data_IF_634058072664
#
_entry.id   IF_634058072664
#
_cell.length_a   1.000
_cell.length_b   1.000
_cell.length_c   1.000
_cell.angle_alpha   90.00
_cell.angle_beta   90.00
_cell.angle_gamma   90.00
#
_symmetry.space_group_name_H-M   'P 1'
#
loop_
_entity.id
_entity.type
_entity.pdbx_description
1 polymer ?
#
# COMPACT_ATOMS: atom_id res chain seq x y z
N UNK A 1 33.63 -28.74 58.20
CA UNK A 1 33.54 -29.99 57.35
C UNK A 1 34.08 -29.39 56.25
N UNK A 2 35.41 -29.53 55.82
CA UNK A 2 36.38 -30.80 55.30
C UNK A 2 35.88 -32.18 55.06
N UNK A 3 36.05 -32.89 54.07
CA UNK A 3 37.43 -33.36 53.33
C UNK A 3 36.97 -33.97 51.84
N UNK A 4 37.61 -33.99 50.78
CA UNK A 4 38.87 -33.09 50.42
C UNK A 4 38.42 -33.02 48.88
N UNK A 5 38.56 -32.11 47.70
CA UNK A 5 39.97 -32.36 47.27
C UNK A 5 40.71 -33.88 46.67
N UNK A 6 40.78 -34.16 45.43
CA UNK A 6 41.76 -34.84 44.74
C UNK A 6 42.50 -34.67 43.72
N UNK A 7 43.93 -34.62 43.61
CA UNK A 7 44.20 -34.54 42.52
C UNK A 7 45.35 -35.78 42.29
N UNK A 8 45.30 -36.28 40.87
CA UNK A 8 46.58 -37.21 40.65
C UNK A 8 47.03 -36.62 39.57
N UNK A 9 48.50 -36.69 39.61
CA UNK A 9 49.53 -35.93 38.29
C UNK A 9 50.13 -37.24 37.40
N UNK A 10 50.46 -36.97 35.94
CA UNK A 10 51.82 -37.89 35.46
C UNK A 10 51.62 -37.26 34.25
N UNK A 11 52.99 -37.64 33.19
CA UNK A 11 53.27 -36.25 32.40
C UNK A 11 53.78 -36.87 30.57
N UNK A 12 53.03 -35.62 29.89
CA UNK A 12 53.87 -35.49 28.83
C UNK A 12 53.28 -36.71 27.88
N UNK A 13 53.52 -37.11 26.77
CA UNK A 13 54.25 -35.66 25.81
C UNK A 13 53.79 -35.76 24.02
N UNK A 14 53.88 -34.75 23.38
CA UNK A 14 53.68 -34.28 21.94
C UNK A 14 52.48 -34.85 21.34
N UNK A 15 51.61 -33.88 21.03
CA UNK A 15 50.88 -33.82 19.57
C UNK A 15 49.79 -32.57 19.36
N UNK A 16 50.47 -31.92 18.19
CA UNK A 16 48.84 -31.43 16.99
C UNK A 16 48.50 -30.15 17.40
N UNK A 17 48.41 -29.01 16.49
CA UNK A 17 47.81 -28.62 15.75
C UNK A 17 47.18 -27.03 17.44
N UNK A 18 47.85 -26.09 16.67
CA UNK A 18 47.41 -24.76 17.40
C UNK A 18 46.65 -24.17 16.11
N UNK A 19 45.73 -23.45 15.87
CA UNK A 19 44.90 -22.39 15.12
C UNK A 19 44.87 -20.89 15.74
N UNK A 20 45.86 -20.13 14.74
CA UNK A 20 45.66 -18.70 15.11
C UNK A 20 45.11 -18.34 14.20
N UNK A 21 44.25 -17.23 14.54
CA UNK A 21 43.35 -16.36 13.90
C UNK A 21 43.81 -14.95 13.88
N UNK A 22 45.17 -14.68 13.27
CA UNK A 22 45.76 -13.37 12.98
C UNK A 22 46.03 -13.60 11.23
N UNK A 23 46.20 -12.24 10.85
CA UNK A 23 46.35 -11.96 9.31
C UNK A 23 45.66 -12.56 8.32
N UNK A 24 44.27 -11.98 7.37
CA UNK A 24 45.22 -12.43 6.03
C UNK A 24 45.59 -11.39 4.89
N UNK A 25 46.34 -10.47 5.33
CA UNK A 25 47.40 -9.79 4.28
C UNK A 25 47.80 -11.09 2.97
N UNK A 26 47.17 -11.04 2.27
CA UNK A 26 48.16 -11.96 1.18
C UNK A 26 49.38 -11.40 0.61
N UNK A 27 50.31 -12.71 0.40
CA UNK A 27 51.39 -12.00 -0.06
C UNK A 27 51.53 -11.90 -2.01
N UNK A 28 52.83 -11.57 -2.47
CA UNK A 28 52.65 -10.84 -3.58
C UNK A 28 52.57 -12.16 -4.76
N UNK A 29 51.94 -12.45 -5.53
CA UNK A 29 51.36 -13.13 -6.37
C UNK A 29 51.87 -12.78 -8.27
N UNK A 30 53.02 -12.72 -8.81
CA UNK A 30 53.29 -12.21 -9.96
C UNK A 30 52.68 -11.50 -11.07
N UNK A 31 53.24 -11.12 -11.86
CA UNK A 31 53.30 -9.57 -12.57
C UNK A 31 52.48 -10.21 -14.11
N UNK A 32 51.58 -9.75 -14.85
CA UNK A 32 51.39 -10.04 -16.16
C UNK A 32 51.08 -8.70 -16.92
N UNK A 33 50.67 -8.23 -17.95
CA UNK A 33 51.15 -7.39 -19.12
C UNK A 33 50.96 -6.05 -18.95
N UNK A 34 51.37 -4.88 -19.10
CA UNK A 34 50.88 -3.80 -19.61
C UNK A 34 49.87 -4.02 -20.91
N UNK A 35 48.89 -3.38 -20.06
CA UNK A 35 47.62 -2.74 -20.74
C UNK A 35 47.91 -0.86 -20.94
N UNK A 36 48.57 -0.70 -21.95
CA UNK A 36 48.73 0.54 -21.87
C UNK A 36 47.55 1.42 -22.27
N UNK A 37 46.81 1.92 -21.55
CA UNK A 37 45.75 2.99 -21.93
C UNK A 37 46.50 4.00 -21.74
N UNK A 38 46.37 4.34 -23.18
CA UNK A 38 46.93 5.48 -24.06
C UNK A 38 45.70 6.61 -23.77
N UNK A 39 45.34 7.17 -22.28
CA UNK A 39 44.69 8.36 -21.93
C UNK A 39 45.06 9.41 -22.53
N UNK A 40 44.25 9.82 -23.46
CA UNK A 40 44.19 11.40 -23.94
C UNK A 40 44.70 12.73 -23.41
N UNK A 41 45.56 12.98 -23.09
CA UNK A 41 45.97 14.46 -22.48
C UNK A 41 44.46 15.68 -22.92
N UNK A 42 43.31 15.08 -22.72
CA UNK A 42 42.60 16.58 -22.61
C UNK A 42 42.42 17.60 -21.87
N UNK A 43 42.83 18.40 -23.03
CA UNK A 43 43.29 19.87 -21.57
C UNK A 43 42.10 20.42 -20.47
N UNK A 44 41.90 19.60 -19.44
CA UNK A 44 41.22 20.33 -18.11
C UNK A 44 41.42 22.04 -18.10
N UNK A 45 40.76 22.91 -18.40
CA UNK A 45 41.03 23.93 -18.09
C UNK A 45 41.44 24.66 -16.72
N UNK A 46 42.41 25.83 -16.03
CA UNK A 46 42.59 25.70 -15.07
C UNK A 46 41.53 26.46 -14.73
N UNK A 47 40.89 25.86 -13.41
CA UNK A 47 39.90 26.27 -12.58
C UNK A 47 40.25 27.65 -12.12
N UNK A 48 40.69 28.00 -11.90
CA UNK A 48 41.22 29.36 -11.43
C UNK A 48 40.54 30.07 -10.03
N UNK A 49 41.01 29.56 -8.84
CA UNK A 49 40.62 29.96 -7.48
C UNK A 49 42.11 30.42 -6.62
N UNK A 50 42.22 31.72 -6.48
CA UNK A 50 42.90 32.14 -5.92
C UNK A 50 42.80 32.05 -4.03
N UNK A 51 43.61 31.39 -3.35
CA UNK A 51 43.19 30.85 -2.17
C UNK A 51 43.27 32.22 -1.35
N UNK A 52 43.09 33.07 -1.41
CA UNK A 52 43.26 34.16 -0.81
C UNK A 52 41.99 35.01 -0.92
N UNK A 53 41.66 35.02 -1.80
CA UNK A 53 40.32 35.62 -1.82
C UNK A 53 39.29 35.55 -0.62
N UNK A 54 39.40 34.13 0.14
CA UNK A 54 38.58 33.36 0.96
C UNK A 54 38.84 32.86 2.16
N UNK A 55 38.30 32.75 2.63
CA UNK A 55 38.54 32.49 4.42
C UNK A 55 37.65 31.12 4.98
N UNK A 56 38.70 30.84 6.38
CA UNK A 56 39.00 29.33 6.47
C UNK A 56 37.15 28.93 6.34
N UNK A 57 36.41 29.74 6.87
CA UNK A 57 34.98 29.31 7.31
C UNK A 57 34.11 29.07 5.65
N UNK A 58 34.32 30.08 4.71
CA UNK A 58 34.05 29.35 3.54
C UNK A 58 34.24 28.31 2.74
N UNK A 59 35.72 27.79 3.27
CA UNK A 59 36.58 26.73 2.22
C UNK A 59 35.79 25.26 2.86
N UNK A 60 35.59 25.74 4.17
CA UNK A 60 35.10 24.58 5.24
C UNK A 60 33.61 24.19 4.94
N UNK A 61 32.31 25.40 5.25
CA UNK A 61 31.61 25.36 4.82
C UNK A 61 31.19 24.53 2.97
N UNK A 62 31.91 24.99 2.31
CA UNK A 62 31.63 24.35 1.16
C UNK A 62 32.06 23.04 1.06
N UNK A 63 33.31 22.91 1.30
CA UNK A 63 34.00 21.15 1.67
C UNK A 63 33.31 19.93 2.32
N UNK A 64 32.39 20.79 3.78
CA UNK A 64 31.70 19.98 4.62
C UNK A 64 30.02 19.44 3.40
N UNK A 65 30.03 20.62 2.26
CA UNK A 65 28.41 20.15 1.42
C UNK A 65 29.09 19.42 0.46
N UNK A 66 30.20 19.08 -0.09
CA UNK A 66 30.87 18.84 -1.62
C UNK A 66 31.70 17.24 -1.34
N UNK A 67 32.70 17.67 -0.84
CA UNK A 67 33.62 16.39 -0.77
C UNK A 67 33.83 15.75 0.95
N UNK A 68 33.38 16.19 1.84
CA UNK A 68 33.37 15.40 3.15
C UNK A 68 32.62 14.17 2.90
N UNK A 69 31.30 14.65 2.52
CA UNK A 69 30.68 12.90 2.76
C UNK A 69 30.97 11.65 1.72
N UNK A 70 31.91 11.77 0.83
CA UNK A 70 33.10 11.11 0.01
C UNK A 70 33.85 10.31 0.66
N UNK A 71 34.04 11.65 1.30
CA UNK A 71 35.65 10.71 2.77
C UNK A 71 35.15 10.38 3.74
N UNK A 72 34.10 10.72 4.08
CA UNK A 72 33.47 10.01 5.67
C UNK A 72 33.16 8.58 5.26
N UNK A 73 32.68 8.65 3.94
CA UNK A 73 31.54 7.18 3.65
C UNK A 73 33.02 6.24 3.16
N UNK A 74 33.73 6.49 2.32
CA UNK A 74 34.73 5.87 1.91
C UNK A 74 36.47 5.64 2.06
N UNK A 75 36.17 6.64 3.66
CA UNK A 75 37.72 7.13 4.02
C UNK A 75 37.98 6.61 5.92
N UNK A 76 36.86 7.14 6.16
CA UNK A 76 37.01 7.26 7.74
C UNK A 76 37.50 5.97 8.42
N UNK A 77 37.02 4.79 7.53
CA UNK A 77 37.18 3.16 8.52
C UNK A 77 39.17 3.53 8.58
N UNK A 78 39.87 4.22 8.25
CA UNK A 78 41.28 4.31 8.28
C UNK A 78 42.00 5.34 8.56
N UNK A 79 41.23 6.72 7.76
CA UNK A 79 41.68 8.36 7.81
C UNK A 79 40.92 8.96 9.00
N UNK A 80 40.05 8.04 8.93
CA UNK A 80 39.46 8.75 11.16
C UNK A 80 40.86 8.91 12.05
N UNK A 81 40.10 7.73 12.32
CA UNK A 81 41.47 7.71 13.71
C UNK A 81 42.37 6.66 14.30
N UNK A 82 43.01 6.17 12.58
CA UNK A 82 43.80 5.08 12.59
C UNK A 82 44.74 5.21 11.80
N UNK A 83 45.11 6.23 10.75
CA UNK A 83 46.03 6.49 9.72
C UNK A 83 46.05 7.83 9.48
N UNK A 84 47.18 8.17 9.71
CA UNK A 84 47.59 9.62 8.91
C UNK A 84 47.37 9.74 7.94
N UNK A 85 47.72 10.70 6.88
CA UNK A 85 46.89 11.92 7.81
C UNK A 85 45.23 11.94 7.72
N UNK A 86 45.05 12.68 8.65
CA UNK A 86 43.45 11.99 9.48
C UNK A 86 42.52 13.05 8.77
N UNK A 87 42.29 13.16 7.61
CA UNK A 87 41.23 13.55 6.58
C UNK A 87 39.94 13.46 6.74
N UNK A 88 39.24 12.31 7.04
CA UNK A 88 38.06 11.76 7.38
C UNK A 88 37.81 11.51 9.08
N UNK A 89 38.05 12.51 9.41
CA UNK A 89 37.59 12.69 10.97
C UNK A 89 36.02 13.15 10.84
N UNK A 90 35.50 12.77 12.11
CA UNK A 90 34.14 13.48 11.99
C UNK A 90 33.53 14.99 12.68
N UNK A 91 34.59 15.31 12.85
CA UNK A 91 35.15 17.31 12.58
C UNK A 91 35.19 17.20 11.14
N UNK A 92 34.30 17.90 10.30
CA UNK A 92 34.50 18.42 9.14
C UNK A 92 35.54 19.74 8.80
N UNK A 93 35.80 20.49 10.09
CA UNK A 93 36.81 21.91 10.54
C UNK A 93 38.29 20.99 10.29
N UNK A 94 38.26 20.00 11.26
CA UNK A 94 39.70 19.30 11.55
C UNK A 94 40.08 18.55 10.34
N UNK A 95 38.97 17.98 9.45
CA UNK A 95 38.86 17.43 8.16
C UNK A 95 39.76 18.30 7.09
N UNK A 96 39.22 19.41 7.19
CA UNK A 96 39.06 20.21 5.90
C UNK A 96 40.90 20.87 5.97
N UNK A 97 41.19 21.17 7.73
CA UNK A 97 42.43 21.64 7.79
C UNK A 97 43.56 20.32 7.16
N UNK A 98 43.03 19.06 7.78
CA UNK A 98 44.04 17.96 7.79
C UNK A 98 43.80 17.93 5.64
N UNK A 99 43.13 18.21 5.02
CA UNK A 99 43.01 18.43 3.85
C UNK A 99 44.30 19.66 3.02
N UNK A 100 43.81 20.68 3.55
CA UNK A 100 44.74 21.81 3.60
C UNK A 100 46.36 21.64 3.71
N UNK A 101 46.42 21.41 4.89
CA UNK A 101 48.01 21.44 5.60
C UNK A 101 49.16 20.28 5.04
N UNK A 102 48.22 19.33 4.57
CA UNK A 102 48.61 17.85 3.20
C UNK A 102 48.14 18.62 1.90
N UNK A 103 47.95 19.49 1.29
CA UNK A 103 47.39 20.07 0.24
C UNK A 103 46.86 18.55 -0.80
N UNK A 104 45.70 17.61 0.09
CA UNK A 104 45.81 16.12 -0.48
C UNK A 104 44.61 16.97 -1.77
N UNK A 105 44.03 18.10 -2.15
CA UNK A 105 43.24 18.46 -3.12
C UNK A 105 44.03 19.54 -4.00
N UNK A 106 43.47 19.75 -5.38
CA UNK A 106 44.00 20.66 -6.17
C UNK A 106 42.85 21.38 -6.80
N UNK A 107 42.59 22.48 -5.76
CA UNK A 107 41.18 23.13 -6.36
C UNK A 107 41.29 23.69 -7.97
N UNK A 108 42.76 23.98 -8.16
CA UNK A 108 42.81 24.64 -9.74
C UNK A 108 42.63 23.31 -11.32
N UNK A 109 43.38 22.07 -10.59
CA UNK A 109 43.00 20.93 -11.41
C UNK A 109 42.70 19.86 -10.55
N UNK A 110 41.16 19.62 -10.71
CA UNK A 110 40.73 18.42 -9.83
C UNK A 110 41.02 16.91 -9.36
N UNK A 111 41.24 16.61 -11.46
CA UNK A 111 41.60 15.33 -11.39
C UNK A 111 42.96 14.79 -10.85
N UNK A 112 43.82 15.58 -10.69
CA UNK A 112 45.26 15.69 -9.97
C UNK A 112 45.51 15.71 -8.27
N UNK A 113 44.38 15.98 -7.78
CA UNK A 113 43.94 16.03 -6.08
C UNK A 113 44.63 14.75 -6.19
N UNK A 114 45.73 14.92 -5.24
CA UNK A 114 46.64 13.86 -4.33
C UNK A 114 45.46 12.21 -4.22
N UNK A 115 44.35 12.96 -3.28
CA UNK A 115 43.50 11.16 -3.29
C UNK A 115 42.90 10.95 -4.49
N UNK A 116 42.63 11.40 -5.45
CA UNK A 116 41.54 10.84 -6.37
C UNK A 116 42.88 10.12 -7.24
N UNK A 117 44.49 11.08 -7.64
CA UNK A 117 45.20 10.51 -8.01
C UNK A 117 46.12 8.96 -7.07
N UNK A 118 46.26 8.90 -5.85
CA UNK A 118 46.26 7.94 -5.02
C UNK A 118 45.52 6.53 -4.99
N UNK A 119 44.59 7.04 -5.24
CA UNK A 119 42.80 5.80 -5.55
C UNK A 119 43.21 5.06 -6.92
N UNK A 120 43.68 6.01 -8.20
CA UNK A 120 44.09 5.56 -9.72
C UNK A 120 44.62 4.97 -9.58
N UNK A 121 46.13 5.22 -8.32
CA UNK A 121 47.64 4.61 -8.53
C UNK A 121 47.52 3.46 -7.76
N UNK A 122 46.32 2.98 -7.05
CA UNK A 122 46.36 1.87 -6.35
C UNK A 122 46.06 2.39 -4.64
N UNK A 123 44.87 1.81 -4.26
CA UNK A 123 44.68 2.08 -2.71
C UNK A 123 43.29 1.31 -2.21
N UNK A 124 43.47 0.43 -1.14
CA UNK A 124 42.08 -0.16 -1.00
C UNK A 124 40.78 0.83 -1.08
N UNK A 125 40.26 1.40 -2.12
CA UNK A 125 38.82 2.41 -2.15
C UNK A 125 37.80 0.98 -2.94
N UNK A 126 36.97 0.67 -3.10
CA UNK A 126 36.08 0.68 -4.00
C UNK A 126 36.11 1.66 -5.17
N UNK A 127 36.53 1.16 -6.55
CA UNK A 127 36.05 1.63 -7.50
C UNK A 127 33.77 2.37 -7.85
N UNK A 128 33.88 3.77 -7.87
CA UNK A 128 35.02 4.67 -8.75
C UNK A 128 35.29 5.79 -7.76
N UNK A 129 35.47 5.75 -6.29
CA UNK A 129 36.15 6.96 -5.30
C UNK A 129 36.66 7.58 -6.22
N UNK A 130 37.90 7.27 -6.86
CA UNK A 130 38.44 7.99 -7.14
C UNK A 130 38.05 9.51 -8.52
N UNK A 131 36.99 9.33 -9.35
CA UNK A 131 36.08 9.82 -9.91
C UNK A 131 35.09 11.21 -9.08
N UNK A 132 34.53 10.02 -7.92
CA UNK A 132 33.43 10.50 -6.92
C UNK A 132 34.50 12.21 -6.15
N UNK A 133 35.52 11.98 -6.08
CA UNK A 133 36.55 12.73 -5.36
C UNK A 133 37.02 13.71 -6.44
N UNK A 134 36.98 13.26 -7.66
CA UNK A 134 37.02 14.43 -9.15
C UNK A 134 36.38 15.47 -9.02
N UNK A 135 34.84 15.01 -9.04
CA UNK A 135 33.62 15.26 -9.18
C UNK A 135 33.44 16.74 -8.30
N UNK A 136 33.12 16.08 -6.91
CA UNK A 136 32.92 16.55 -5.33
C UNK A 136 33.97 17.95 -5.38
N UNK A 137 35.29 17.87 -6.08
CA UNK A 137 36.25 18.92 -5.76
C UNK A 137 35.98 19.82 -7.28
N UNK A 138 35.59 19.58 -8.22
CA UNK A 138 34.87 19.89 -9.49
C UNK A 138 33.75 20.96 -8.31
N UNK A 139 33.23 20.67 -8.18
CA UNK A 139 31.38 20.93 -7.31
C UNK A 139 31.88 21.78 -6.23
N UNK A 140 32.74 21.50 -5.46
CA UNK A 140 33.43 22.60 -4.60
C UNK A 140 34.10 23.62 -5.12
N UNK A 141 34.87 23.76 -5.80
CA UNK A 141 35.58 24.75 -6.47
C UNK A 141 34.08 26.11 -7.28
N UNK A 142 33.23 25.09 -7.88
CA UNK A 142 31.81 25.93 -8.26
C UNK A 142 31.11 26.49 -7.09
N UNK A 143 30.99 26.10 -6.28
CA UNK A 143 30.38 26.68 -4.57
C UNK A 143 30.96 27.97 -4.23
N UNK A 144 32.85 27.75 -4.51
CA UNK A 144 33.32 29.08 -4.19
C UNK A 144 33.53 30.02 -5.19
N UNK A 145 33.10 30.02 -6.42
CA UNK A 145 33.03 31.08 -7.44
C UNK A 145 31.61 31.82 -6.85
N UNK A 146 30.30 30.99 -6.27
CA UNK A 146 29.10 31.66 -6.28
C UNK A 146 29.26 32.94 -5.48
N UNK A 147 30.08 32.37 -3.83
CA UNK A 147 30.54 33.10 -2.77
C UNK A 147 31.16 34.95 -3.26
N UNK A 148 31.94 34.58 -4.04
CA UNK A 148 32.59 36.14 -4.58
C UNK A 148 31.89 36.84 -5.60
N UNK A 149 31.42 36.05 -6.58
CA UNK A 149 30.64 36.46 -7.60
C UNK A 149 29.06 35.32 -8.02
N UNK A 150 28.13 35.88 -6.87
CA UNK A 150 27.23 35.59 -7.05
C UNK A 150 26.34 36.10 -8.41
N UNK A 151 25.73 35.09 -8.79
CA UNK A 151 25.26 35.67 -10.51
C UNK A 151 24.01 36.63 -9.87
N UNK A 152 24.23 38.13 -11.04
CA UNK A 152 23.10 38.61 -10.82
C UNK A 152 21.59 38.43 -10.92
N UNK A 153 21.20 38.76 -9.98
CA UNK A 153 19.42 37.48 -10.10
C UNK A 153 19.04 37.99 -11.52
N UNK A 154 18.21 37.57 -12.41
CA UNK A 154 18.26 38.66 -14.14
C UNK A 154 16.92 39.74 -13.59
N UNK A 155 17.19 40.89 -14.17
CA UNK A 155 16.34 41.74 -14.06
C UNK A 155 16.18 40.78 -16.42
N UNK A 156 14.37 41.13 -16.30
CA UNK A 156 14.11 40.40 -17.65
C UNK A 156 14.33 40.91 -19.04
N UNK A 157 15.38 40.71 -19.58
CA UNK A 157 15.54 40.23 -20.87
C UNK A 157 14.68 39.99 -22.00
N UNK A 158 15.00 40.97 -23.45
CA UNK A 158 14.03 40.33 -24.81
C UNK A 158 14.64 39.39 -24.94
N UNK A 159 14.31 37.98 -24.78
CA UNK A 159 15.16 36.43 -25.27
C UNK A 159 15.82 36.85 -26.21
N UNK A 160 16.94 36.22 -25.42
CA UNK A 160 18.08 35.07 -25.85
C UNK A 160 16.88 33.50 -24.82
N UNK A 161 17.33 32.51 -25.59
CA UNK A 161 16.49 31.53 -25.16
C UNK A 161 16.26 31.01 -23.50
N UNK A 162 15.40 30.85 -22.54
CA UNK A 162 15.92 30.42 -21.35
C UNK A 162 16.50 28.86 -21.19
N UNK A 163 17.67 28.90 -20.20
CA UNK A 163 18.02 27.94 -19.87
C UNK A 163 16.90 26.92 -18.92
N UNK A 164 16.54 25.77 -19.02
CA UNK A 164 15.60 25.49 -18.38
C UNK A 164 15.34 25.47 -16.45
N UNK A 165 14.29 25.66 -16.55
CA UNK A 165 13.95 25.80 -14.71
C UNK A 165 14.25 24.07 -13.58
N UNK A 166 15.14 24.54 -12.81
CA UNK A 166 15.56 22.81 -12.32
C UNK A 166 14.46 22.11 -12.00
N UNK A 167 14.73 20.78 -13.31
CA UNK A 167 13.11 19.61 -13.12
C UNK A 167 12.79 19.22 -12.05
N UNK A 168 11.39 19.33 -11.08
CA UNK A 168 11.33 19.40 -10.15
C UNK A 168 11.95 17.41 -10.02
N UNK A 169 12.33 17.11 -8.58
CA UNK A 169 12.50 16.23 -8.37
C UNK A 169 11.40 15.32 -8.04
N UNK A 170 11.51 13.97 -8.87
CA UNK A 170 10.11 13.31 -8.98
C UNK A 170 9.67 12.49 -8.13
N UNK A 171 8.63 12.66 -7.31
CA UNK A 171 8.08 11.85 -6.58
C UNK A 171 8.11 10.92 -6.44
N UNK A 172 8.52 9.76 -5.43
CA UNK A 172 8.20 8.77 -4.84
C UNK A 172 8.03 8.35 -4.43
N UNK A 173 6.63 8.80 -3.14
CA UNK A 173 5.70 8.29 -2.62
C UNK A 173 4.53 8.31 -2.67
N UNK A 174 4.37 7.08 -2.91
CA UNK A 174 2.74 5.75 -2.95
C UNK A 174 1.75 7.00 -2.25
N UNK A 175 0.89 7.09 -2.58
CA UNK A 175 -1.09 7.57 -1.54
C UNK A 175 -1.37 6.16 -0.89
N UNK A 176 -1.48 7.21 0.20
CA UNK A 176 -2.18 6.23 1.10
C UNK A 176 -3.88 6.44 1.00
N UNK A 177 -4.52 5.12 0.97
CA UNK A 177 -6.10 5.12 0.78
C UNK A 177 -6.67 3.83 1.60
N UNK A 178 -7.65 4.54 2.00
CA UNK A 178 -8.40 3.19 3.32
C UNK A 178 -10.23 3.45 2.81
N UNK A 179 -10.34 1.71 2.88
CA UNK A 179 -11.95 2.36 3.15
C UNK A 179 -12.52 3.03 4.73
N UNK A 180 -13.38 3.78 4.66
CA UNK A 180 -14.36 4.61 6.17
C UNK A 180 -15.78 3.82 5.94
N UNK A 181 -16.04 3.91 4.93
CA UNK A 181 -17.60 2.85 5.56
C UNK A 181 -17.67 2.12 4.30
N UNK A 182 -18.43 0.89 4.58
CA UNK A 182 -18.91 0.05 5.82
C UNK A 182 -17.41 -0.23 6.49
N UNK A 183 -17.66 -0.25 7.51
CA UNK A 183 -16.45 -1.54 8.65
C UNK A 183 -16.32 -2.82 8.16
N UNK A 184 -15.52 -3.22 8.42
CA UNK A 184 -15.06 -4.91 7.72
C UNK A 184 -15.76 -6.04 8.81
N UNK A 185 -15.97 -6.89 8.00
CA UNK A 185 -17.07 -8.39 7.96
C UNK A 185 -18.18 -7.52 8.39
N UNK A 186 -19.24 -6.94 8.25
CA UNK A 186 -20.79 -6.64 7.88
C UNK A 186 -20.95 -7.29 7.05
N UNK A 187 -22.38 -8.01 7.91
CA UNK A 187 -23.46 -8.15 6.68
C UNK A 187 -23.87 -6.75 6.04
N UNK A 188 -24.21 -6.84 4.88
CA UNK A 188 -24.92 -5.97 4.08
C UNK A 188 -25.82 -6.12 3.49
N UNK A 189 -27.04 -5.81 2.63
CA UNK A 189 -28.03 -5.84 1.42
C UNK A 189 -28.94 -4.48 1.21
N UNK A 190 -29.63 -4.83 -0.16
CA UNK A 190 -29.84 -3.26 -0.44
C UNK A 190 -28.97 -2.60 -1.55
N UNK A 191 -29.39 -1.48 -0.99
CA UNK A 191 -28.00 -0.27 -1.68
C UNK A 191 -27.51 0.23 -0.54
N UNK A 192 -26.02 0.05 -0.76
CA UNK A 192 -24.66 0.18 0.50
C UNK A 192 -23.99 1.18 -0.10
N UNK A 193 -23.72 2.31 0.52
CA UNK A 193 -22.65 3.35 0.19
C UNK A 193 -21.25 2.41 0.69
N UNK A 194 -20.40 2.51 -0.15
CA UNK A 194 -18.88 2.15 -0.13
C UNK A 194 -18.12 3.70 0.15
N UNK A 195 -17.43 4.02 1.19
CA UNK A 195 -16.88 5.44 1.18
C UNK A 195 -15.42 5.21 1.14
N UNK A 196 -14.35 5.50 0.73
CA UNK A 196 -12.80 5.79 0.60
C UNK A 196 -12.32 7.13 0.76
N UNK A 197 -11.21 7.25 1.58
CA UNK A 197 -10.11 8.35 1.32
C UNK A 197 -9.32 8.00 0.81
N UNK A 198 -8.45 8.76 0.16
CA UNK A 198 -6.95 8.60 -0.85
C UNK A 198 -6.66 9.78 -0.25
N UNK A 199 -5.11 9.88 -0.23
CA UNK A 199 -4.28 11.20 0.33
C UNK A 199 -2.78 11.00 -0.21
N UNK A 200 -2.06 12.28 -0.67
CA UNK A 200 -0.57 12.11 -0.93
C UNK A 200 -0.30 13.37 -0.76
N UNK A 201 1.24 13.30 -1.08
CA UNK A 201 1.77 14.83 -0.64
C UNK A 201 1.65 15.62 -2.16
N UNK A 202 1.56 14.97 -3.21
CA UNK A 202 1.62 15.85 -4.29
C UNK A 202 -0.10 15.58 -4.92
N UNK A 203 -0.47 14.71 -5.38
CA UNK A 203 -1.64 14.54 -6.08
C UNK A 203 -1.95 13.08 -6.62
N UNK A 204 -3.55 12.84 -5.81
CA UNK A 204 -4.47 11.56 -6.66
C UNK A 204 -4.73 11.67 -7.61
N UNK A 205 -4.14 11.07 -8.51
CA UNK A 205 -5.37 11.18 -9.66
C UNK A 205 -6.06 9.95 -10.38
N UNK A 206 -5.92 8.84 -9.59
CA UNK A 206 -7.08 8.09 -9.79
C UNK A 206 -7.16 7.22 -8.75
N UNK A 207 -8.50 6.64 -8.36
CA UNK A 207 -8.98 5.74 -7.05
C UNK A 207 -9.93 4.75 -8.10
N UNK A 208 -9.04 3.38 -8.11
CA UNK A 208 -9.68 2.19 -8.72
C UNK A 208 -10.78 1.59 -7.68
N UNK A 209 -11.91 0.83 -7.41
CA UNK A 209 -12.16 -0.01 -7.10
C UNK A 209 -12.27 -1.19 -7.52
N UNK A 210 -11.79 -2.68 -6.28
CA UNK A 210 -12.36 -4.08 -6.80
C UNK A 210 -13.40 -4.58 -6.05
N UNK A 211 -13.55 -5.87 -6.59
CA UNK A 211 -14.42 -7.01 -5.61
C UNK A 211 -14.43 -8.15 -6.55
N UNK A 212 -13.71 -8.83 -5.77
CA UNK A 212 -13.32 -10.24 -6.07
C UNK A 212 -12.48 -10.29 -6.96
N UNK A 213 -11.07 -9.50 -7.26
CA UNK A 213 -10.03 -8.81 -8.31
C UNK A 213 -11.22 -8.49 -9.98
N UNK A 214 -12.26 -8.69 -9.85
CA UNK A 214 -12.82 -7.24 -11.02
C UNK A 214 -12.87 -6.26 -10.45
N UNK A 215 -13.41 -5.32 -11.53
CA UNK A 215 -13.33 -3.63 -11.12
C UNK A 215 -14.61 -3.43 -10.94
N UNK A 216 -14.45 -2.80 -10.17
CA UNK A 216 -15.96 -2.68 -9.24
C UNK A 216 -16.38 -0.67 -9.79
N UNK A 217 -17.13 -0.64 -10.82
CA UNK A 217 -16.88 0.53 -11.37
C UNK A 217 -15.81 1.37 -12.38
N UNK A 218 -15.81 2.42 -13.12
CA UNK A 218 -15.10 3.49 -13.52
C UNK A 218 -14.20 3.75 -12.12
N UNK A 219 -12.85 4.38 -12.99
CA UNK A 219 -11.79 5.05 -11.84
C UNK A 219 -12.20 6.30 -11.35
N UNK A 220 -12.17 7.20 -10.48
CA UNK A 220 -12.50 8.37 -9.65
C UNK A 220 -11.38 9.04 -10.41
N UNK A 221 -11.58 10.39 -10.98
CA UNK A 221 -10.28 11.09 -11.34
C UNK A 221 -9.90 12.13 -10.11
N UNK A 222 -11.02 12.54 -9.03
CA UNK A 222 -10.97 13.35 -7.94
C UNK A 222 -12.10 12.84 -7.17
N UNK A 223 -11.83 12.94 -5.61
CA UNK A 223 -13.19 13.05 -4.68
C UNK A 223 -13.88 13.82 -4.66
N UNK A 224 -15.11 13.57 -3.79
CA UNK A 224 -15.41 12.52 -2.97
C UNK A 224 -15.24 11.14 -3.76
N UNK A 225 -14.33 9.83 -3.07
CA UNK A 225 -14.61 8.65 -3.55
C UNK A 225 -15.68 7.61 -2.98
N UNK A 226 -16.72 8.05 -3.05
CA UNK A 226 -18.18 7.06 -3.07
C UNK A 226 -19.01 6.54 -4.12
N UNK A 227 -19.00 5.36 -4.06
CA UNK A 227 -19.79 4.05 -4.78
C UNK A 227 -20.86 3.01 -3.91
N UNK A 228 -21.95 4.29 -4.78
CA UNK A 228 -23.27 3.03 -4.62
C UNK A 228 -23.32 1.55 -4.98
N UNK A 229 -23.47 0.52 -4.08
CA UNK A 229 -23.56 -0.37 -4.52
C UNK A 229 -24.81 -1.33 -4.25
N UNK A 230 -25.47 -1.60 -5.47
CA UNK A 230 -26.99 -2.07 -5.37
C UNK A 230 -26.07 -3.72 -4.72
N UNK A 231 -26.49 -4.37 -3.68
CA UNK A 231 -26.02 -5.54 -3.84
C UNK A 231 -27.54 -6.94 -4.19
N UNK A 232 -28.15 -6.31 -4.53
CA UNK A 232 -29.62 -7.27 -5.37
C UNK A 232 -29.10 -7.82 -6.36
N UNK A 233 -28.29 -7.60 -7.13
CA UNK A 233 -27.85 -8.10 -8.08
C UNK A 233 -26.79 -9.20 -8.03
N UNK A 234 -26.46 -8.92 -6.78
CA UNK A 234 -25.04 -9.95 -5.76
C UNK A 234 -25.53 -11.14 -5.30
N UNK A 235 -24.78 -12.02 -5.45
CA UNK A 235 -25.64 -13.63 -4.97
C UNK A 235 -24.75 -13.67 -3.35
N UNK A 236 -25.75 -14.26 -2.67
CA UNK A 236 -25.40 -14.35 -1.17
C UNK A 236 -24.44 -14.76 -0.83
N UNK A 237 -23.28 -14.30 -0.53
CA UNK A 237 -21.99 -14.51 -0.34
C UNK A 237 -20.82 -13.36 0.51
N UNK A 238 -19.70 -13.99 1.54
CA UNK A 238 -19.14 -12.99 1.42
C UNK A 238 -18.14 -13.03 0.06
N UNK A 239 -17.87 -11.51 -0.10
CA UNK A 239 -17.10 -10.63 -0.86
C UNK A 239 -16.03 -10.08 -0.06
N UNK A 240 -14.61 -10.15 -1.35
CA UNK A 240 -13.28 -9.19 -1.04
C UNK A 240 -13.52 -7.78 -2.20
N UNK A 241 -13.33 -6.89 -1.56
CA UNK A 241 -13.43 -5.44 -1.77
C UNK A 241 -11.74 -4.89 -1.77
N UNK A 242 -11.17 -4.02 -2.38
CA UNK A 242 -9.85 -3.57 -2.61
C UNK A 242 -10.15 -1.78 -3.40
N UNK A 243 -9.67 -0.86 -2.54
CA UNK A 243 -9.27 -0.31 -3.72
C UNK A 243 -8.23 0.25 -3.81
N UNK A 244 -7.47 0.89 -4.99
CA UNK A 244 -6.16 1.26 -5.38
C UNK A 244 -6.27 2.70 -5.83
N UNK A 245 -4.94 3.65 -5.29
CA UNK A 245 -5.00 5.01 -5.71
C UNK A 245 -3.43 5.11 -6.66
N UNK A 246 -3.49 5.80 -7.39
CA UNK A 246 -2.45 6.24 -8.07
C UNK A 246 -1.92 8.02 -8.05
N UNK A 247 -1.06 7.96 -7.93
CA UNK A 247 -0.80 9.81 -7.69
C UNK A 247 -0.30 10.81 -9.14
N UNK A 248 0.20 11.52 -10.11
CA UNK A 248 0.67 12.45 -10.82
C UNK A 248 1.85 11.81 -11.18
N UNK A 249 2.79 11.02 -10.29
CA UNK A 249 4.02 10.76 -11.13
C UNK A 249 4.51 8.97 -11.57
N UNK A 250 3.47 8.20 -11.13
CA UNK A 250 3.12 6.62 -11.30
C UNK A 250 2.76 5.90 -10.22
N UNK A 251 3.21 6.18 -9.00
CA UNK A 251 3.33 5.83 -7.98
C UNK A 251 2.08 5.02 -7.29
N UNK A 252 1.96 4.05 -6.66
CA UNK A 252 0.81 3.34 -6.36
C UNK A 252 0.61 2.50 -5.23
N UNK A 253 -0.59 3.24 -4.72
CA UNK A 253 -0.93 2.59 -3.04
C UNK A 253 -2.44 1.84 -3.31
N UNK A 254 -2.54 0.74 -2.60
CA UNK A 254 -3.75 0.06 -1.72
C UNK A 254 -4.30 -0.55 -0.73
N UNK A 255 -5.61 -0.69 -0.61
CA UNK A 255 -5.96 -0.65 0.83
C UNK A 255 -5.88 -2.53 1.21
N UNK A 256 -5.71 -2.27 2.18
CA UNK A 256 -6.38 -3.64 2.87
C UNK A 256 -7.79 -4.67 2.61
N UNK A 257 -8.06 -6.13 2.13
CA UNK A 257 -9.09 -6.38 1.70
C UNK A 257 -10.37 -6.36 2.74
N UNK A 258 -11.16 -5.21 2.12
CA UNK A 258 -11.99 -5.00 3.62
C UNK A 258 -13.36 -6.04 2.50
N UNK A 259 -13.34 -7.05 3.97
CA UNK A 259 -14.62 -7.96 3.24
C UNK A 259 -15.84 -7.69 3.77
N UNK A 260 -16.75 -7.92 3.20
CA UNK A 260 -18.36 -7.60 3.55
C UNK A 260 -19.20 -9.36 3.07
N UNK A 261 -20.29 -9.47 3.88
CA UNK A 261 -21.10 -10.43 3.45
C UNK A 261 -22.19 -9.92 2.80
N UNK A 262 -22.76 -9.93 1.62
CA UNK A 262 -24.34 -9.98 1.06
C UNK A 262 -25.25 -10.68 1.73
N UNK A 263 -26.13 -10.52 2.02
CA UNK A 263 -26.94 -11.19 2.77
C UNK A 263 -28.64 -10.66 1.35
N UNK A 264 -29.07 -10.86 0.56
CA UNK A 264 -29.85 -9.90 -0.07
C UNK A 264 -31.60 -10.85 0.29
N UNK A 265 -32.41 -10.73 0.84
CA UNK A 265 -33.90 -11.59 0.67
C UNK A 265 -33.96 -12.30 0.01
N UNK A 266 -34.33 -13.75 0.01
CA UNK A 266 -34.40 -14.51 -1.16
C UNK A 266 -35.35 -14.38 -1.61
N UNK A 267 -35.70 -13.63 -2.77
CA UNK A 267 -37.16 -13.51 -3.42
C UNK A 267 -37.21 -14.86 -4.44
N UNK A 268 -37.36 -16.08 -3.36
CA UNK A 268 -37.70 -17.61 -4.13
C UNK A 268 -39.05 -17.62 -4.53
N UNK A 269 -39.54 -17.56 -5.34
CA UNK A 269 -40.38 -17.33 -6.09
C UNK A 269 -41.52 -18.61 -5.77
N UNK A 270 -41.94 -18.84 -4.64
CA UNK A 270 -42.76 -20.17 -4.81
C UNK A 270 -43.75 -20.26 -6.10
N UNK A 271 -43.63 -21.20 -6.84
CA UNK A 271 -44.79 -21.01 -8.17
C UNK A 271 -45.74 -21.33 -7.68
N UNK A 272 -46.48 -22.11 -5.87
CA UNK A 272 -47.50 -22.57 -5.75
C UNK A 272 -47.84 -21.10 -4.99
N UNK A 273 -47.26 -19.98 -4.77
CA UNK A 273 -47.91 -18.76 -3.93
C UNK A 273 -49.07 -17.93 -5.09
N UNK A 274 -49.59 -19.00 -5.66
CA UNK A 274 -50.68 -17.98 -6.42
C UNK A 274 -52.43 -18.29 -5.95
N UNK A 275 -53.20 -17.13 -5.79
CA UNK A 275 -54.43 -17.22 -5.87
C UNK A 275 -55.40 -18.88 -6.27
N UNK A 276 -54.98 -18.50 -7.82
CA UNK A 276 -55.34 -19.86 -8.55
C UNK A 276 -54.55 -21.03 -8.06
N UNK A 277 -53.62 -21.50 -7.29
CA UNK A 277 -53.33 -22.66 -6.92
C UNK A 277 -53.50 -22.67 -5.81
N UNK A 278 -53.43 -21.55 -4.70
CA UNK A 278 -54.27 -22.08 -3.80
C UNK A 278 -55.44 -22.24 -3.34
N UNK A 279 -56.53 -21.65 -3.81
CA UNK A 279 -57.56 -22.03 -4.22
C UNK A 279 -58.08 -23.53 -4.58
N UNK A 280 -57.52 -23.91 -5.73
CA UNK A 280 -57.61 -25.14 -6.56
C UNK A 280 -57.33 -26.47 -5.29
N UNK A 281 -56.38 -26.07 -4.75
CA UNK A 281 -55.69 -27.57 -4.34
C UNK A 281 -55.90 -27.38 -2.19
N UNK A 282 -55.99 -26.32 -2.16
CA UNK A 282 -56.33 -25.92 -0.51
C UNK A 282 -57.35 -25.62 -0.52
N UNK A 283 -58.12 -24.42 -0.67
CA UNK A 283 -59.32 -23.69 -0.14
C UNK A 283 -60.27 -24.40 -0.51
N UNK A 284 -60.43 -24.65 -2.16
CA UNK A 284 -61.84 -25.43 -2.44
C UNK A 284 -61.63 -27.05 -1.82
N UNK A 285 -60.89 -27.80 -2.14
CA UNK A 285 -60.56 -28.89 -1.32
C UNK A 285 -61.25 -28.99 0.13
N UNK A 286 -60.63 -28.35 1.10
CA UNK A 286 -60.42 -28.32 2.26
C UNK A 286 -61.42 -27.53 3.00
N UNK A 287 -61.32 -26.65 2.67
CA UNK A 287 -62.51 -25.32 3.46
C UNK A 287 -63.67 -24.81 3.18
N UNK A 288 -64.02 -24.83 2.03
CA UNK A 288 -65.26 -24.55 1.17
C UNK A 288 -66.41 -25.09 1.95
N UNK A 289 -66.58 -26.59 2.09
CA UNK A 289 -67.41 -27.36 1.96
C UNK A 289 -68.04 -26.48 3.73
N UNK A 290 -67.13 -26.09 4.56
CA UNK A 290 -67.31 -25.28 6.22
C UNK A 290 -67.35 -24.09 5.72
N UNK A 291 -66.96 -23.46 4.91
CA UNK A 291 -66.22 -21.85 4.89
C UNK A 291 -67.21 -21.51 3.19
N UNK A 292 -67.97 -21.56 3.08
CA UNK A 292 -68.76 -20.97 1.42
C UNK A 292 -70.05 -21.20 1.29
N UNK A 293 -70.73 -20.94 0.47
CA UNK A 293 -72.01 -20.67 0.10
C UNK A 293 -73.22 -21.30 0.89
N UNK A 294 -72.91 -22.61 1.10
CA UNK A 294 -73.82 -23.57 2.30
C UNK A 294 -73.42 -23.51 3.63
N UNK A 295 -72.42 -22.99 3.96
CA UNK A 295 -71.86 -22.96 5.29
C UNK A 295 -70.70 -21.60 5.69
N UNK A 296 -70.74 -20.52 6.36
CA UNK A 296 -69.80 -19.56 6.55
C UNK A 296 -69.75 -20.21 8.13
N UNK A 297 -69.05 -21.03 8.11
CA UNK A 297 -68.45 -21.01 9.40
C UNK A 297 -67.81 -20.08 10.28
N UNK A 298 -68.35 -19.51 11.58
CA UNK A 298 -67.28 -18.01 12.03
C UNK A 298 -67.65 -16.81 11.08
N UNK A 299 -68.62 -17.17 10.03
CA UNK A 299 -68.60 -15.48 9.10
C UNK A 299 -67.76 -16.17 8.19
N UNK A 300 -66.55 -16.53 8.39
CA UNK A 300 -65.42 -16.65 6.88
C UNK A 300 -66.55 -17.36 5.92
N UNK A 301 -66.04 -17.19 4.54
CA UNK A 301 -65.91 -18.20 2.92
C UNK A 301 -64.83 -18.23 2.41
N UNK A 302 -64.45 -18.98 1.54
CA UNK A 302 -63.30 -19.38 0.93
C UNK A 302 -63.34 -19.57 -0.83
N UNK A 303 -64.87 -19.35 -0.98
CA UNK A 303 -65.58 -19.28 -2.69
C UNK A 303 -65.02 -18.66 -3.52
N UNK A 304 -64.61 -17.34 -3.04
CA UNK A 304 -64.26 -16.56 -4.14
C UNK A 304 -62.66 -15.35 -3.72
N UNK A 305 -61.96 -15.18 -4.93
CA UNK A 305 -60.91 -14.63 -3.89
C UNK A 305 -61.10 -13.33 -3.49
N UNK A 306 -62.48 -12.69 -3.81
CA UNK A 306 -63.31 -11.55 -2.95
C UNK A 306 -63.44 -11.88 -1.60
N UNK A 307 -64.05 -13.08 -1.69
CA UNK A 307 -64.15 -13.60 0.57
C UNK A 307 -62.94 -13.80 1.05
N UNK A 308 -61.84 -14.81 0.34
CA UNK A 308 -60.98 -15.26 0.77
C UNK A 308 -59.75 -13.46 1.32
N UNK A 309 -59.92 -12.48 0.46
CA UNK A 309 -59.27 -11.22 0.50
C UNK A 309 -59.90 -10.76 2.06
N UNK A 310 -60.96 -11.15 2.53
CA UNK A 310 -61.55 -10.80 3.94
C UNK A 310 -61.09 -10.91 4.69
N UNK A 311 -60.23 -11.86 4.88
CA UNK A 311 -59.55 -12.56 5.72
C UNK A 311 -57.57 -12.54 5.77
N UNK A 312 -57.61 -11.90 5.43
CA UNK A 312 -56.21 -11.42 5.08
C UNK A 312 -55.90 -10.11 4.60
N UNK A 313 -54.74 -9.86 5.60
CA UNK A 313 -54.33 -8.27 5.60
C UNK A 313 -53.74 -8.22 4.56
N UNK A 314 -53.69 -6.93 3.68
CA UNK A 314 -53.44 -6.40 2.35
C UNK A 314 -52.82 -5.36 2.96
N UNK A 315 -52.99 -4.39 3.49
CA UNK A 315 -52.08 -3.40 4.58
C UNK A 315 -50.71 -3.45 5.39
N UNK A 316 -50.95 -4.61 5.65
CA UNK A 316 -49.75 -5.20 6.36
C UNK A 316 -48.66 -6.56 5.36
N UNK A 317 -47.54 -6.38 5.04
CA UNK A 317 -46.55 -7.26 4.58
C UNK A 317 -46.94 -8.81 5.62
N UNK A 318 -47.11 -8.39 6.61
CA UNK A 318 -47.15 -9.71 7.90
C UNK A 318 -48.02 -10.37 7.71
N UNK A 319 -48.20 -11.96 7.27
CA UNK A 319 -49.28 -12.97 7.62
C UNK A 319 -49.45 -13.31 8.75
N UNK A 320 -48.81 -12.99 9.91
CA UNK A 320 -49.07 -13.19 11.03
C UNK A 320 -50.23 -12.40 11.25
N UNK A 321 -50.67 -11.06 11.00
CA UNK A 321 -51.84 -10.25 10.73
C UNK A 321 -53.28 -10.85 10.47
N UNK A 322 -52.78 -11.75 9.05
CA UNK A 322 -53.77 -12.37 8.28
C UNK A 322 -54.73 -13.70 9.41
N UNK A 323 -55.78 -13.17 9.30
CA UNK A 323 -56.59 -14.20 10.09
C UNK A 323 -56.68 -15.88 8.95
N UNK A 324 -56.31 -16.03 7.93
CA UNK A 324 -56.41 -17.16 7.31
C UNK A 324 -55.11 -17.71 7.55
N UNK A 325 -54.02 -16.82 7.62
CA UNK A 325 -52.52 -17.85 7.94
C UNK A 325 -52.73 -17.89 9.68
N UNK A 326 -53.27 -17.23 10.50
CA UNK A 326 -52.56 -17.68 11.84
C UNK A 326 -53.46 -18.77 12.20
N UNK A 327 -54.83 -19.26 11.40
CA UNK A 327 -55.32 -20.53 11.58
C UNK A 327 -54.84 -22.24 11.00
N UNK A 328 -54.25 -21.39 10.16
CA UNK A 328 -53.04 -22.94 9.11
C UNK A 328 -51.54 -23.04 9.60
N UNK A 329 -51.47 -22.01 9.70
CA UNK A 329 -50.17 -22.13 10.54
C UNK A 329 -49.57 -23.11 11.67
N UNK A 330 -50.71 -23.07 12.56
CA UNK A 330 -50.74 -24.01 14.04
C UNK A 330 -51.59 -25.17 13.38
N UNK A 331 -50.74 -26.53 13.36
CA UNK A 331 -51.50 -27.67 13.19
C UNK A 331 -52.23 -28.13 14.21
N UNK A 332 -53.89 -28.47 13.59
CA UNK A 332 -55.18 -28.79 14.42
C UNK A 332 -56.05 -27.55 15.07
N UNK A 333 -55.95 -26.62 14.08
CA UNK A 333 -56.77 -25.78 14.30
C UNK A 333 -57.44 -25.60 12.96
N UNK A 334 -57.06 -25.33 11.25
CA UNK A 334 -57.95 -25.53 10.33
C UNK A 334 -56.61 -26.61 9.07
N UNK A 335 -57.70 -27.34 8.66
CA UNK A 335 -58.77 -27.60 8.77
C UNK A 335 -58.69 -28.62 10.40
N UNK A 336 -60.48 -28.69 10.79
CA UNK A 336 -59.95 -29.15 12.38
C UNK A 336 -60.11 -30.67 12.26
N UNK A 337 -59.67 -31.34 10.95
CA UNK A 337 -59.41 -33.06 11.07
C UNK A 337 -58.59 -33.28 9.62
N UNK A 338 -57.94 -34.66 10.00
CA UNK A 338 -56.83 -34.64 8.84
C UNK A 338 -57.70 -34.90 6.82
N UNK A 339 -56.94 -34.64 6.43
CA UNK A 339 -55.72 -34.37 6.11
C UNK A 339 -55.53 -32.63 6.64
N UNK A 340 -54.71 -32.58 7.26
CA UNK A 340 -54.02 -31.08 7.57
C UNK A 340 -53.35 -30.83 6.57
N UNK A 341 -52.99 -29.25 6.67
CA UNK A 341 -52.26 -28.34 5.70
C UNK A 341 -50.60 -29.45 5.69
N UNK A 342 -49.86 -29.44 4.78
CA UNK A 342 -48.52 -29.65 4.82
C UNK A 342 -47.62 -28.36 5.03
N UNK A 343 -46.19 -28.29 5.47
CA UNK A 343 -45.39 -27.13 5.30
C UNK A 343 -45.03 -26.25 3.86
N UNK A 344 -45.34 -26.96 2.79
CA UNK A 344 -45.45 -26.04 1.70
C UNK A 344 -46.50 -25.33 1.16
N UNK A 345 -47.51 -26.05 1.67
CA UNK A 345 -48.80 -25.83 1.55
C UNK A 345 -48.95 -24.57 2.65
N UNK A 346 -48.55 -24.56 3.63
CA UNK A 346 -48.70 -23.12 4.45
C UNK A 346 -47.63 -22.05 3.83
N UNK A 347 -46.23 -22.69 3.58
CA UNK A 347 -45.65 -21.62 2.79
C UNK A 347 -46.09 -21.12 2.25
N UNK A 348 -46.97 -21.62 0.83
CA UNK A 348 -47.39 -21.13 -0.07
C UNK A 348 -48.42 -20.22 -0.33
N UNK A 349 -49.40 -20.05 1.03
CA UNK A 349 -50.35 -18.90 1.61
C UNK A 349 -49.48 -17.92 2.19
N UNK A 350 -48.13 -18.49 2.87
CA UNK A 350 -47.35 -17.17 3.64
C UNK A 350 -46.17 -16.56 2.77
N UNK A 351 -46.32 -17.35 1.46
CA UNK A 351 -45.67 -16.03 0.17
C UNK A 351 -46.43 -15.58 -0.28
N UNK A 352 -47.46 -16.28 -0.74
CA UNK A 352 -48.89 -15.16 -1.65
C UNK A 352 -49.41 -14.28 -0.96
N UNK A 353 -49.50 -13.97 0.37
CA UNK A 353 -49.58 -13.23 1.72
C UNK A 353 -48.77 -11.61 1.55
N UNK A 354 -46.96 -12.47 1.94
CA UNK A 354 -46.30 -11.34 1.70
C UNK A 354 -45.82 -10.81 0.38
N UNK A 355 -46.63 -11.72 -0.82
CA UNK A 355 -46.37 -10.47 -2.19
C UNK A 355 -47.74 -10.05 -2.48
N UNK A 356 -48.99 -9.39 -1.84
CA UNK A 356 -49.97 -8.65 -1.84
C UNK A 356 -51.03 -9.03 -1.73
N UNK A 357 -51.04 -10.53 -1.92
CA UNK A 357 -52.15 -11.57 -1.78
C UNK A 357 -53.11 -10.98 -3.47
N UNK A 358 -52.10 -11.36 -4.53
CA UNK A 358 -52.90 -10.83 -6.04
C UNK A 358 -53.61 -12.21 -5.99
N UNK A 359 -53.98 -11.68 -7.24
CA UNK A 359 -55.29 -12.66 -7.96
C UNK A 359 -54.66 -13.03 -9.04
N UNK A 360 -53.93 -14.41 -9.07
CA UNK A 360 -53.31 -14.45 -9.96
C UNK A 360 -53.07 -16.51 -10.44
#
# INVERSE_FOLDING_TARGET
MKITLNKMLFLALIMGVTIAFFQNCSPIGKISPKVQATFSQNSEENLDVDLQDYTEAEFAETFQKTLYPVLQNNCSVCHGAFQSPKFAVKDYLEGYRTIAANQLVNLSQPSQSKLAVKIRNGHNAPAPVAEDITAKVEEWVSMLKEIKNPDPQPNPDPDPQPNPDPEPEPDLIPPEVIFTSPSANKTVSGVVELQIMASDNVAVTEVQLYIDSATLGQPYKKGPYTYSWDTKTFANRAYKLKATARDSSGNFGETDILTLTVENPTTTTNPNAKYSWIYNNILKPRCVACHGPSKASHGVRYDSYSATLKTVDTGSSDPDDSQLYSVVKSKGYMPPSPPYLDALEVKAIEDWIRSGAPNN
#
